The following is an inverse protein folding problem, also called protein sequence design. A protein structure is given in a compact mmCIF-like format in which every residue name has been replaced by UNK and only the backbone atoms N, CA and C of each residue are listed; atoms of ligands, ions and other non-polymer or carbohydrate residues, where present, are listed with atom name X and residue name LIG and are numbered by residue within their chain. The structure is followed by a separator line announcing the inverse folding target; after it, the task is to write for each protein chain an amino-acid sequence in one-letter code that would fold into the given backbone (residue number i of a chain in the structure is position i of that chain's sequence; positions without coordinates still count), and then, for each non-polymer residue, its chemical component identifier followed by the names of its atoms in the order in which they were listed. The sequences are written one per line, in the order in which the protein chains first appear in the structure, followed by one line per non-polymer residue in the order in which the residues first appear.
data_IF_824494142827
#
_entry.id   IF_824494142827
#
_cell.length_a   1.000
_cell.length_b   1.000
_cell.length_c   1.000
_cell.angle_alpha   90.00
_cell.angle_beta   90.00
_cell.angle_gamma   90.00
#
_symmetry.space_group_name_H-M   'P 1'
#
loop_
_entity.id
_entity.type
_entity.pdbx_description
1 polymer ?
#
# COMPACT_ATOMS: atom_id res chain seq x y z
N UNK A 1 -62.66 24.33 24.38
CA UNK A 1 -62.10 23.60 26.05
C UNK A 1 -60.97 24.00 25.72
N UNK A 2 -60.02 24.45 27.16
CA UNK A 2 -59.02 25.46 27.27
C UNK A 2 -58.37 24.68 28.02
N UNK A 3 -57.12 24.45 28.64
CA UNK A 3 -56.42 24.05 29.09
C UNK A 3 -54.96 24.90 29.97
N UNK A 4 -55.57 25.05 31.28
CA UNK A 4 -54.38 25.86 31.53
C UNK A 4 -52.64 25.76 32.05
N UNK A 5 -51.88 26.36 31.83
CA UNK A 5 -50.66 26.30 32.13
C UNK A 5 -50.05 25.82 33.37
N UNK A 6 -48.87 25.13 33.27
CA UNK A 6 -47.69 25.41 34.73
C UNK A 6 -46.86 25.54 34.46
N UNK A 7 -45.56 26.30 34.99
CA UNK A 7 -44.52 26.65 34.40
C UNK A 7 -43.68 26.12 35.68
N UNK A 8 -42.48 25.44 34.76
CA UNK A 8 -41.23 24.71 35.54
C UNK A 8 -40.27 25.69 36.13
N UNK A 9 -39.82 26.28 36.83
CA UNK A 9 -38.82 27.08 37.21
C UNK A 9 -37.53 25.99 37.74
N UNK A 10 -36.06 26.78 37.12
CA UNK A 10 -35.13 26.66 37.85
C UNK A 10 -34.25 25.30 37.42
N UNK A 11 -33.19 24.93 36.72
CA UNK A 11 -31.90 25.57 37.79
C UNK A 11 -30.81 25.83 36.58
N UNK A 12 -30.14 26.88 36.98
CA UNK A 12 -28.49 26.90 36.46
C UNK A 12 -27.67 25.99 36.36
N UNK A 13 -27.51 25.28 35.01
CA UNK A 13 -26.07 24.64 35.28
C UNK A 13 -24.75 25.45 34.81
N UNK A 14 -24.15 25.09 36.27
CA UNK A 14 -23.18 26.14 36.85
C UNK A 14 -21.91 25.83 35.79
N UNK A 15 -21.16 26.98 35.13
CA UNK A 15 -19.99 26.80 34.71
C UNK A 15 -18.89 25.64 34.93
N UNK A 16 -19.12 24.86 33.79
CA UNK A 16 -17.24 23.78 33.98
C UNK A 16 -16.31 24.64 33.09
N UNK A 17 -15.61 25.02 34.16
CA UNK A 17 -13.94 25.38 33.93
C UNK A 17 -13.42 25.22 32.62
N UNK A 18 -13.89 26.65 32.19
CA UNK A 18 -12.35 27.22 30.99
C UNK A 18 -11.32 26.98 31.08
N UNK A 19 -10.82 25.29 30.68
CA UNK A 19 -9.18 24.94 30.87
C UNK A 19 -8.65 26.33 29.83
N UNK A 20 -7.90 26.91 29.84
CA UNK A 20 -7.02 27.84 29.63
C UNK A 20 -6.55 26.86 28.53
N UNK A 21 -6.49 26.93 27.16
CA UNK A 21 -6.03 26.27 26.11
C UNK A 21 -5.03 27.10 25.81
N UNK A 22 -3.98 26.71 26.67
CA UNK A 22 -2.57 26.73 26.08
C UNK A 22 -1.95 26.31 24.89
N UNK A 23 -1.87 27.35 24.39
CA UNK A 23 -1.23 26.96 22.55
C UNK A 23 0.28 26.84 23.02
N UNK A 24 0.07 25.67 23.24
CA UNK A 24 1.11 24.56 22.44
C UNK A 24 1.32 24.39 21.16
N UNK A 25 1.96 25.87 21.07
CA UNK A 25 2.15 25.15 19.30
C UNK A 25 3.90 24.80 19.27
N UNK A 26 3.93 23.88 19.43
CA UNK A 26 4.75 22.28 19.69
C UNK A 26 5.51 22.76 18.26
N UNK A 27 6.72 22.42 17.21
CA UNK A 27 6.84 21.88 16.28
C UNK A 27 6.65 20.41 15.97
N UNK A 28 5.47 20.28 15.01
CA UNK A 28 5.46 19.07 14.77
C UNK A 28 6.40 18.28 14.53
N UNK A 29 6.79 17.73 15.29
CA UNK A 29 8.17 16.60 14.58
C UNK A 29 7.24 16.06 13.49
N UNK A 30 7.95 16.02 12.46
CA UNK A 30 7.63 14.97 11.49
C UNK A 30 8.76 13.69 11.81
N UNK A 31 7.11 12.62 12.31
CA UNK A 31 7.64 11.36 12.74
C UNK A 31 8.04 11.07 11.42
N UNK A 32 9.74 10.27 11.09
CA UNK A 32 9.99 9.56 10.32
C UNK A 32 9.39 8.44 10.35
N UNK A 33 7.98 7.33 9.91
CA UNK A 33 7.46 6.59 9.58
C UNK A 33 8.93 5.23 9.10
N UNK A 34 9.66 5.70 8.39
CA UNK A 34 10.35 5.04 7.82
C UNK A 34 11.91 4.70 8.92
N UNK A 35 12.25 3.73 8.67
CA UNK A 35 14.16 3.22 9.61
C UNK A 35 14.64 4.28 8.49
N UNK A 36 15.99 4.17 9.28
CA UNK A 36 17.16 4.89 9.00
C UNK A 36 17.83 3.80 7.69
N UNK A 37 17.64 2.92 7.70
CA UNK A 37 18.08 1.28 7.24
C UNK A 37 16.34 1.00 6.46
N UNK A 38 15.88 1.85 5.64
CA UNK A 38 15.15 1.01 4.91
C UNK A 38 15.29 1.14 3.02
N UNK A 39 15.39 0.22 2.66
CA UNK A 39 15.36 0.26 1.31
C UNK A 39 15.37 1.26 0.61
N UNK A 40 15.90 1.88 -0.62
CA UNK A 40 15.63 3.12 -1.37
C UNK A 40 14.52 2.43 -2.44
N UNK A 41 13.75 3.46 -2.43
CA UNK A 41 12.02 3.31 -2.85
C UNK A 41 12.69 3.50 -4.46
N UNK A 42 13.56 3.20 -4.90
CA UNK A 42 14.13 2.93 -6.01
C UNK A 42 13.50 1.55 -6.72
N UNK A 43 12.76 1.54 -6.27
CA UNK A 43 11.32 -0.02 -7.33
C UNK A 43 11.45 0.20 -8.94
N UNK A 44 12.73 0.72 -9.32
CA UNK A 44 12.83 0.87 -10.77
C UNK A 44 13.72 -0.14 -11.27
N UNK A 45 12.75 -0.79 -12.35
CA UNK A 45 13.39 -2.04 -13.28
C UNK A 45 14.34 -1.35 -13.95
N UNK A 46 15.52 -2.36 -14.29
CA UNK A 46 16.52 -1.90 -15.25
C UNK A 46 15.47 -1.45 -16.63
N UNK A 47 15.98 -0.70 -18.10
CA UNK A 47 15.18 -0.81 -18.99
C UNK A 47 15.13 -1.60 -19.85
N UNK A 48 16.55 -2.70 -19.68
CA UNK A 48 15.99 -4.26 -20.64
C UNK A 48 15.05 -4.49 -19.68
N UNK A 49 15.39 -4.75 -18.86
CA UNK A 49 14.06 -6.03 -17.96
C UNK A 49 12.74 -4.98 -18.03
N UNK A 50 12.14 -3.83 -18.08
CA UNK A 50 11.22 -3.21 -18.21
C UNK A 50 10.66 -3.30 -19.61
N UNK A 51 11.80 -3.48 -20.66
CA UNK A 51 11.08 -3.92 -22.29
C UNK A 51 10.79 -5.61 -22.52
N UNK A 52 11.63 -6.30 -21.75
CA UNK A 52 11.29 -7.86 -21.33
C UNK A 52 10.07 -8.08 -20.66
N UNK A 53 9.82 -6.70 -19.59
CA UNK A 53 8.50 -7.64 -18.93
C UNK A 53 7.49 -6.86 -19.33
N UNK A 54 7.42 -5.82 -19.93
CA UNK A 54 6.02 -5.06 -20.36
C UNK A 54 5.52 -5.67 -21.64
N UNK A 55 6.80 -6.89 -22.48
CA UNK A 55 6.12 -7.39 -23.41
C UNK A 55 5.88 -8.85 -22.79
N UNK A 56 5.97 -9.40 -22.04
CA UNK A 56 5.77 -10.52 -21.33
C UNK A 56 4.80 -10.56 -20.85
N UNK A 57 3.88 -9.26 -20.27
CA UNK A 57 2.91 -9.17 -19.46
C UNK A 57 1.39 -9.24 -20.32
N UNK A 58 2.02 -9.03 -21.32
CA UNK A 58 0.58 -9.44 -22.90
C UNK A 58 0.49 -10.92 -22.61
N UNK A 59 1.65 -11.73 -22.42
CA UNK A 59 1.01 -13.10 -22.02
C UNK A 59 0.69 -13.78 -20.70
N UNK A 60 0.10 -13.33 -19.72
CA UNK A 60 0.30 -13.20 -18.58
C UNK A 60 -1.51 -14.20 -18.50
N UNK A 61 -2.29 -13.53 -19.25
CA UNK A 61 -3.44 -13.81 -19.05
C UNK A 61 -3.54 -15.65 -19.60
N UNK A 62 -2.93 -15.61 -20.81
CA UNK A 62 -3.09 -17.02 -21.22
C UNK A 62 -2.28 -18.22 -20.85
N UNK A 63 -0.85 -17.83 -20.25
CA UNK A 63 0.34 -18.53 -19.67
C UNK A 63 0.43 -18.48 -17.99
N UNK A 64 -0.12 -17.16 -17.67
CA UNK A 64 0.04 -17.14 -15.55
C UNK A 64 1.50 -16.34 -15.91
N UNK A 65 1.82 -16.03 -14.49
CA UNK A 65 3.12 -16.09 -14.29
C UNK A 65 4.22 -16.97 -14.43
N UNK A 66 4.48 -17.39 -15.76
CA UNK A 66 5.02 -18.91 -15.56
C UNK A 66 6.52 -18.23 -16.55
N UNK A 67 7.66 -19.06 -16.42
CA UNK A 67 8.80 -18.80 -17.36
C UNK A 67 8.35 -18.75 -19.03
N UNK A 68 7.15 -19.41 -19.17
CA UNK A 68 6.79 -19.61 -20.61
C UNK A 68 6.63 -17.82 -21.30
N UNK A 69 6.03 -17.20 -20.24
CA UNK A 69 5.06 -16.21 -20.36
C UNK A 69 6.33 -15.06 -20.50
N UNK A 70 7.78 -15.13 -19.87
CA UNK A 70 9.12 -14.66 -19.79
C UNK A 70 9.77 -14.72 -21.48
N UNK A 71 9.74 -16.39 -21.27
CA UNK A 71 10.78 -16.00 -22.97
C UNK A 71 9.98 -15.94 -24.12
N UNK A 72 8.39 -15.90 -23.51
CA UNK A 72 7.44 -15.32 -25.33
C UNK A 72 7.37 -13.44 -25.18
N UNK A 73 7.62 -12.99 -23.87
CA UNK A 73 8.03 -11.89 -23.97
C UNK A 73 9.32 -11.32 -24.32
N UNK A 74 10.63 -12.07 -24.05
CA UNK A 74 12.02 -11.82 -24.28
C UNK A 74 11.67 -12.13 -26.13
N UNK A 75 11.62 -12.78 -26.59
CA UNK A 75 11.15 -13.17 -27.78
C UNK A 75 10.85 -11.69 -28.62
N UNK A 76 9.63 -11.28 -27.98
CA UNK A 76 8.59 -10.40 -28.74
C UNK A 76 9.37 -9.25 -28.78
N UNK A 77 10.26 -8.57 -27.86
CA UNK A 77 11.13 -8.10 -27.23
C UNK A 77 12.24 -7.87 -28.32
N UNK A 78 12.62 -8.66 -28.86
CA UNK A 78 13.92 -8.97 -29.86
C UNK A 78 15.01 -9.66 -28.99
N UNK A 79 14.93 -10.14 -28.01
CA UNK A 79 15.78 -10.95 -26.96
C UNK A 79 15.48 -12.73 -27.23
N UNK A 80 16.96 -13.11 -27.00
CA UNK A 80 16.93 -14.21 -26.82
C UNK A 80 15.96 -14.92 -25.04
N UNK A 81 15.42 -16.41 -25.31
CA UNK A 81 14.72 -16.76 -24.55
C UNK A 81 15.78 -16.70 -23.26
N UNK A 82 17.14 -17.02 -23.43
CA UNK A 82 18.01 -17.31 -22.40
C UNK A 82 18.00 -15.69 -21.43
N UNK A 83 17.92 -14.44 -22.44
CA UNK A 83 17.72 -13.15 -21.56
C UNK A 83 16.85 -13.09 -20.45
N UNK A 84 15.84 -14.19 -20.23
CA UNK A 84 14.90 -14.52 -18.78
C UNK A 84 15.96 -14.17 -17.64
N UNK A 85 17.00 -14.85 -17.70
CA UNK A 85 18.33 -14.93 -16.80
C UNK A 85 18.53 -13.78 -16.21
N UNK A 86 18.51 -12.80 -17.00
CA UNK A 86 19.03 -11.03 -16.46
C UNK A 86 17.72 -10.97 -15.01
N UNK A 87 16.58 -11.63 -14.99
CA UNK A 87 15.70 -11.12 -14.32
C UNK A 87 16.09 -11.95 -12.71
N UNK A 88 16.28 -11.21 -11.70
CA UNK A 88 16.89 -12.22 -10.73
C UNK A 88 16.06 -13.09 -9.81
N UNK A 89 14.93 -12.30 -9.78
CA UNK A 89 13.62 -13.28 -9.52
C UNK A 89 12.84 -14.26 -10.27
N UNK A 90 13.39 -13.99 -12.07
CA UNK A 90 12.35 -15.31 -12.98
C UNK A 90 11.35 -14.78 -12.78
N UNK A 91 10.00 -15.51 -12.73
CA UNK A 91 8.79 -15.28 -12.93
C UNK A 91 8.23 -13.99 -11.76
N UNK A 92 8.99 -14.33 -10.39
CA UNK A 92 8.39 -13.52 -9.64
C UNK A 92 8.80 -11.92 -9.72
N UNK A 93 9.38 -11.66 -10.72
CA UNK A 93 9.75 -10.34 -11.33
C UNK A 93 8.21 -9.63 -12.32
N UNK A 94 7.83 -10.65 -12.39
CA UNK A 94 6.85 -10.40 -13.21
C UNK A 94 5.38 -9.92 -12.30
N UNK A 95 5.37 -10.59 -11.62
CA UNK A 95 4.32 -9.97 -10.18
C UNK A 95 4.90 -9.25 -9.70
N UNK A 96 6.26 -8.50 -9.14
CA UNK A 96 6.52 -7.36 -8.90
C UNK A 96 6.19 -6.23 -9.62
N UNK A 97 6.58 -6.56 -11.32
CA UNK A 97 6.39 -5.26 -12.06
C UNK A 97 4.86 -5.26 -12.45
N UNK A 98 3.80 -6.48 -12.22
CA UNK A 98 2.35 -5.91 -11.99
C UNK A 98 1.69 -5.25 -11.07
N UNK A 99 2.71 -5.53 -9.57
CA UNK A 99 2.37 -4.76 -8.51
C UNK A 99 2.79 -3.44 -8.59
N UNK A 100 3.76 -2.94 -9.43
CA UNK A 100 4.39 -1.79 -9.28
C UNK A 100 3.94 -0.98 -10.00
N UNK A 101 3.78 -1.62 -11.54
CA UNK A 101 2.62 -1.04 -12.68
C UNK A 101 1.41 -0.31 -12.04
N UNK A 102 0.53 -1.32 -11.36
CA UNK A 102 -1.15 -1.16 -10.63
C UNK A 102 -0.96 0.35 -9.61
N UNK A 103 0.38 0.12 -8.83
CA UNK A 103 0.64 1.39 -7.99
C UNK A 103 0.72 2.32 -8.49
N UNK A 104 1.26 2.76 -9.69
CA UNK A 104 1.96 3.93 -10.53
C UNK A 104 0.92 4.31 -10.73
N UNK A 105 0.27 3.41 -11.51
CA UNK A 105 -1.01 3.84 -12.13
C UNK A 105 -2.31 4.20 -11.21
N UNK A 106 -2.41 4.04 -10.19
CA UNK A 106 -2.91 4.40 -9.17
C UNK A 106 -2.79 5.75 -8.72
N UNK A 107 -1.39 5.81 -8.70
CA UNK A 107 -1.30 7.27 -8.32
C UNK A 107 -1.41 8.32 -9.15
N UNK A 108 -1.41 7.58 -10.33
CA UNK A 108 -2.24 8.74 -11.49
C UNK A 108 -3.73 8.96 -11.50
N UNK A 109 -4.61 7.54 -11.81
CA UNK A 109 -5.69 7.40 -10.99
C UNK A 109 -6.68 8.70 -9.70
N UNK A 110 -5.52 8.59 -8.70
CA UNK A 110 -5.90 9.18 -7.55
C UNK A 110 -6.15 10.73 -8.00
N UNK A 111 -4.96 11.36 -8.87
CA UNK A 111 -4.81 12.47 -9.43
C UNK A 111 -6.05 13.15 -10.30
N UNK A 112 -6.04 12.27 -11.12
CA UNK A 112 -7.85 12.24 -12.22
C UNK A 112 -8.96 11.83 -11.51
N UNK A 113 -9.08 11.46 -10.37
CA UNK A 113 -10.31 10.77 -9.74
C UNK A 113 -10.53 12.19 -8.90
N UNK A 114 -9.78 12.79 -8.00
CA UNK A 114 -10.33 13.56 -6.96
C UNK A 114 -9.50 14.97 -7.38
N UNK A 115 -8.54 15.50 -8.53
CA UNK A 115 -8.15 16.73 -8.67
C UNK A 115 -7.64 17.36 -7.49
N UNK A 116 -7.52 18.86 -7.53
CA UNK A 116 -6.85 19.55 -6.63
C UNK A 116 -8.17 20.22 -5.74
N UNK A 117 -9.19 19.82 -5.77
CA UNK A 117 -10.10 20.28 -4.99
C UNK A 117 -11.00 19.22 -4.68
N UNK A 118 -11.20 18.17 -4.41
CA UNK A 118 -11.96 16.91 -3.92
C UNK A 118 -12.33 17.33 -2.67
N UNK A 119 -13.16 17.63 -2.03
CA UNK A 119 -13.69 17.92 -0.37
C UNK A 119 -14.31 16.36 -0.04
N UNK A 120 -14.47 15.51 -0.86
CA UNK A 120 -14.27 13.98 -0.30
C UNK A 120 -13.93 13.60 1.11
N UNK A 121 -14.86 13.13 1.77
CA UNK A 121 -14.10 12.55 2.94
C UNK A 121 -12.74 11.58 2.72
N UNK A 122 -11.83 12.01 4.16
CA UNK A 122 -10.88 10.69 3.81
C UNK A 122 -11.27 9.40 3.73
N UNK A 123 -12.72 9.16 4.16
CA UNK A 123 -12.55 7.54 4.07
C UNK A 123 -13.40 7.25 2.92
N UNK A 124 -13.71 8.13 2.32
CA UNK A 124 -14.38 7.70 1.00
C UNK A 124 -13.28 8.22 -0.06
N UNK A 125 -12.67 8.98 -0.32
CA UNK A 125 -11.01 8.82 -1.03
C UNK A 125 -10.49 7.43 -1.13
N UNK A 126 -10.17 6.86 0.58
CA UNK A 126 -9.88 5.45 1.24
C UNK A 126 -10.40 4.40 -0.20
N UNK A 127 -12.11 4.30 0.03
CA UNK A 127 -12.39 3.37 -0.31
C UNK A 127 -12.49 3.01 -1.77
N UNK A 128 -12.90 4.41 -2.21
CA UNK A 128 -12.75 4.82 -4.26
C UNK A 128 -11.49 4.51 -4.86
N UNK A 129 -10.70 4.56 -4.05
CA UNK A 129 -9.20 4.52 -4.42
C UNK A 129 -8.76 2.67 -4.22
N UNK A 130 -8.92 2.19 -3.93
CA UNK A 130 -9.20 0.62 -3.00
C UNK A 130 -9.80 -0.26 -3.28
N UNK A 131 -11.78 0.58 -4.19
CA UNK A 131 -12.76 -0.23 -5.28
C UNK A 131 -11.42 -0.31 -6.76
N UNK A 132 -10.87 0.84 -6.94
CA UNK A 132 -10.13 1.36 -8.18
C UNK A 132 -8.98 0.06 -8.62
N UNK A 133 -8.13 0.03 -6.83
CA UNK A 133 -6.88 -0.82 -7.26
C UNK A 133 -7.40 -2.36 -7.36
N UNK A 134 -8.59 -2.35 -7.01
CA UNK A 134 -9.26 -4.12 -6.93
C UNK A 134 -9.75 -4.61 -8.24
N UNK A 135 -10.46 -3.46 -8.90
CA UNK A 135 -11.08 -4.02 -10.42
C UNK A 135 -9.63 -3.98 -11.14
N UNK A 136 -9.02 -3.51 -11.02
CA UNK A 136 -7.47 -3.48 -12.11
C UNK A 136 -6.87 -4.94 -11.92
N UNK A 137 -7.06 -5.81 -11.02
CA UNK A 137 -6.64 -7.11 -11.07
C UNK A 137 -8.18 -8.20 -11.46
N UNK A 138 -8.98 -7.57 -12.08
CA UNK A 138 -9.93 -8.50 -13.20
C UNK A 138 -9.08 -9.37 -14.21
N UNK A 139 -8.32 -8.83 -15.37
CA UNK A 139 -8.04 -9.90 -15.95
C UNK A 139 -6.88 -10.39 -15.63
N UNK A 140 -6.67 -10.89 -14.43
CA UNK A 140 -5.51 -11.43 -14.02
C UNK A 140 -5.87 -12.45 -12.87
N UNK A 141 -7.28 -12.34 -12.17
CA UNK A 141 -8.04 -12.84 -10.83
C UNK A 141 -7.81 -14.27 -11.08
N UNK A 142 -7.90 -15.06 -12.12
CA UNK A 142 -7.58 -16.28 -12.80
C UNK A 142 -6.28 -16.92 -12.60
N UNK A 143 -5.60 -16.02 -12.40
CA UNK A 143 -3.95 -16.37 -12.75
C UNK A 143 -3.47 -15.91 -11.24
N UNK A 144 -4.08 -15.31 -10.37
CA UNK A 144 -3.60 -15.09 -9.31
C UNK A 144 -3.10 -16.31 -8.03
N UNK A 145 -4.04 -17.23 -8.11
CA UNK A 145 -4.08 -18.37 -7.43
C UNK A 145 -2.53 -18.94 -7.99
N UNK A 146 -1.86 -18.99 -8.84
CA UNK A 146 -0.92 -19.73 -9.21
C UNK A 146 -0.04 -18.61 -8.75
N UNK A 147 0.24 -17.27 -8.19
CA UNK A 147 0.88 -16.62 -7.40
C UNK A 147 1.58 -17.14 -5.76
N UNK A 148 0.04 -17.84 -5.78
CA UNK A 148 0.52 -17.91 -4.10
C UNK A 148 1.36 -19.63 -4.22
N UNK A 149 1.11 -20.22 -5.31
CA UNK A 149 2.32 -20.84 -5.33
C UNK A 149 3.48 -21.36 -5.63
N UNK A 150 3.83 -19.73 -6.27
CA UNK A 150 5.56 -19.62 -6.02
C UNK A 150 6.01 -19.14 -5.15
N UNK A 151 7.31 -19.62 -4.89
CA UNK A 151 8.22 -19.17 -3.79
C UNK A 151 8.35 -18.32 -3.76
N UNK A 152 7.64 -17.05 -2.78
CA UNK A 152 8.31 -15.97 -2.37
C UNK A 152 9.49 -15.93 -1.86
N UNK A 153 10.63 -15.30 -2.68
CA UNK A 153 11.74 -14.91 -2.04
C UNK A 153 11.93 -14.85 -0.73
N UNK A 154 11.78 -15.32 0.63
CA UNK A 154 12.07 -14.69 1.99
C UNK A 154 13.82 -14.60 1.83
N UNK A 155 14.07 -13.42 1.99
CA UNK A 155 15.22 -12.50 2.74
C UNK A 155 14.50 -12.08 3.87
N UNK A 156 14.38 -13.01 5.27
CA UNK A 156 14.42 -12.52 6.36
C UNK A 156 13.39 -10.89 6.57
N UNK A 157 12.38 -11.23 6.61
CA UNK A 157 11.53 -10.53 7.18
C UNK A 157 10.60 -11.19 8.41
N UNK A 158 11.22 -11.20 9.66
CA UNK A 158 11.04 -11.43 10.74
C UNK A 158 11.67 -11.45 11.93
N UNK A 159 12.93 -10.90 11.67
CA UNK A 159 14.00 -10.08 12.67
C UNK A 159 13.64 -9.28 12.85
N UNK A 160 12.28 -8.53 13.56
CA UNK A 160 11.84 -7.86 14.64
C UNK A 160 12.53 -7.97 16.10
N UNK A 161 13.17 -7.63 16.29
CA UNK A 161 14.32 -7.94 17.52
C UNK A 161 12.67 -7.02 18.07
N UNK A 162 11.73 -8.22 19.24
CA UNK A 162 11.23 -8.03 19.94
C UNK A 162 12.05 -6.52 21.29
N UNK A 163 11.76 -5.34 22.09
CA UNK A 163 12.46 -4.88 22.54
C UNK A 163 12.21 -6.18 23.88
N UNK A 164 13.64 -6.36 24.31
CA UNK A 164 13.63 -7.07 25.59
C UNK A 164 13.45 -5.82 27.08
N UNK A 165 11.71 -6.84 27.58
CA UNK A 165 11.57 -6.18 28.21
C UNK A 165 12.16 -6.89 29.78
N UNK A 166 13.60 -5.90 29.92
CA UNK A 166 14.20 -6.91 31.40
C UNK A 166 13.72 -6.37 32.08
N UNK A 167 13.45 -7.51 32.85
CA UNK A 167 12.95 -7.95 34.09
C UNK A 167 14.20 -7.18 35.44
N UNK A 168 12.88 -5.48 35.68
CA UNK A 168 13.64 -5.20 36.89
C UNK A 168 12.93 -5.69 37.98
N UNK A 169 13.42 -7.63 37.80
CA UNK A 169 13.50 -8.01 39.84
C UNK A 169 14.53 -7.36 40.41
N UNK A 170 14.43 -5.97 41.24
CA UNK A 170 15.07 -5.60 42.59
C UNK A 170 14.44 -6.79 43.33
N UNK A 171 15.50 -7.67 43.69
CA UNK A 171 15.12 -8.07 45.03
C UNK A 171 16.07 -7.52 46.28
N UNK A 172 15.42 -7.22 47.33
CA UNK A 172 16.00 -7.02 48.08
C UNK A 172 16.49 -7.85 49.82
N UNK A 173 17.43 -8.42 49.76
CA UNK A 173 17.92 -9.08 50.95
C UNK A 173 18.71 -7.96 51.03
#
# INVERSE_FOLDING_TARGET
MSIPYRPAARTAFRSLRQCPKGAFAGPRMSRSYQSYDHPDSTTSFHPHEQTILSAAYKYVPEHGFSHKALALGAKDAGYLDISTSVLPDGPFSLIRYHLVTKREGLAAKGKQIFGEMSQAGVGEKVERLTWERLIENKPIVDRWQEVAQIPFPLPFSLSIPLPAIGNKLVVPY
#
